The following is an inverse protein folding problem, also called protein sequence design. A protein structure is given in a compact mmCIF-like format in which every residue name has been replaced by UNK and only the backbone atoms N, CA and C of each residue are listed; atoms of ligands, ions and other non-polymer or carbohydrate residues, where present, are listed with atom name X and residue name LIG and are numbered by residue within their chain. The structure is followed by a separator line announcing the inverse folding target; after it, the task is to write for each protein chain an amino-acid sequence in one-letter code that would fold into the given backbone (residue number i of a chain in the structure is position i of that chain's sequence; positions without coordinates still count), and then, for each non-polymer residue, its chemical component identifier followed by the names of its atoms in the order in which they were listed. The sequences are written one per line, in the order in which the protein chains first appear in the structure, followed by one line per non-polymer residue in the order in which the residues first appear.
data_IF_552887068371
#
_entry.id   IF_552887068371
#
_cell.length_a   1.000
_cell.length_b   1.000
_cell.length_c   1.000
_cell.angle_alpha   90.00
_cell.angle_beta   90.00
_cell.angle_gamma   90.00
#
_symmetry.space_group_name_H-M   'P 1'
#
loop_
_entity.id
_entity.type
_entity.pdbx_description
1 polymer ?
#
# COMPACT_ATOMS: atom_id res chain seq x y z
N UNK A 1 -6.78 8.38 -4.68
CA UNK A 1 -5.52 7.98 -3.52
C UNK A 1 -4.74 8.00 -4.18
N UNK A 2 -3.34 8.44 -4.06
CA UNK A 2 -2.20 8.60 -4.75
C UNK A 2 -0.96 7.55 -3.93
N UNK A 3 -1.09 6.48 -5.06
CA UNK A 3 -0.62 5.53 -4.59
C UNK A 3 1.44 5.72 -5.14
N UNK A 4 2.44 4.44 -4.33
CA UNK A 4 3.55 4.68 -5.08
C UNK A 4 3.72 3.35 -6.31
N UNK A 5 3.94 3.28 -7.22
CA UNK A 5 4.49 2.30 -8.14
C UNK A 5 5.28 1.66 -8.09
N UNK A 6 5.88 0.55 -8.62
CA UNK A 6 7.30 0.09 -8.83
C UNK A 6 8.11 -0.31 -7.22
N UNK A 7 7.02 -0.44 -6.49
CA UNK A 7 8.08 -1.10 -4.99
C UNK A 7 8.39 -2.18 -5.08
N UNK A 8 9.93 -2.51 -4.99
CA UNK A 8 10.02 -3.46 -4.63
C UNK A 8 10.43 -4.34 -3.07
N UNK A 9 10.56 -3.34 -2.44
CA UNK A 9 10.29 -3.54 -1.17
C UNK A 9 10.09 -1.93 -0.44
N UNK A 10 9.30 -2.48 0.71
CA UNK A 10 9.06 -1.54 1.94
C UNK A 10 9.50 -1.87 3.24
N UNK A 11 10.06 -1.02 4.34
CA UNK A 11 10.00 -0.62 5.89
C UNK A 11 9.06 0.15 6.60
N UNK A 12 8.07 -0.27 7.51
CA UNK A 12 7.84 0.42 8.10
C UNK A 12 8.17 0.47 9.40
N UNK A 13 8.69 1.40 10.21
CA UNK A 13 9.47 1.15 11.24
C UNK A 13 9.19 2.53 12.21
N UNK A 14 8.73 2.12 13.75
CA UNK A 14 8.35 2.84 14.78
C UNK A 14 9.57 3.68 15.44
N UNK A 15 9.79 4.43 15.94
CA UNK A 15 10.94 4.88 16.84
C UNK A 15 11.59 4.31 17.23
N UNK A 16 10.83 3.32 18.17
CA UNK A 16 11.85 2.06 18.99
C UNK A 16 12.51 0.97 18.04
N UNK A 17 12.44 1.37 16.81
CA UNK A 17 13.22 -0.01 15.52
C UNK A 17 12.25 -1.20 15.61
N UNK A 18 11.15 -1.27 16.38
CA UNK A 18 10.36 -1.99 15.82
C UNK A 18 9.47 -2.16 14.30
N UNK A 19 9.40 -2.69 13.33
CA UNK A 19 8.45 -2.87 12.42
C UNK A 19 8.66 -4.00 11.78
N UNK A 20 8.34 -4.05 10.44
CA UNK A 20 7.81 -4.69 9.31
C UNK A 20 8.32 -4.30 8.04
N UNK A 21 8.92 -5.18 7.54
CA UNK A 21 9.50 -5.30 5.80
C UNK A 21 8.53 -6.14 5.12
N UNK A 22 8.33 -5.74 3.67
CA UNK A 22 8.05 -6.30 3.08
C UNK A 22 8.85 -6.29 1.69
N UNK A 23 8.14 -7.54 0.69
CA UNK A 23 9.04 -7.84 -0.01
C UNK A 23 8.43 -8.35 -1.78
N UNK A 24 8.49 -7.91 -2.48
CA UNK A 24 8.48 -8.94 -3.42
C UNK A 24 9.20 -10.26 -3.53
N UNK A 25 8.53 -11.08 -4.00
CA UNK A 25 8.97 -12.73 -3.41
C UNK A 25 8.95 -13.47 -4.98
N UNK A 26 10.29 -14.59 -4.88
CA UNK A 26 9.91 -15.63 -6.07
C UNK A 26 10.12 -14.32 -7.25
N UNK A 27 10.96 -13.78 -7.68
CA UNK A 27 10.78 -13.41 -8.78
C UNK A 27 9.54 -12.30 -9.23
N UNK A 28 8.99 -12.13 -8.15
CA UNK A 28 7.30 -11.32 -8.21
C UNK A 28 7.64 -10.07 -9.20
N UNK A 29 6.36 -9.79 -9.85
CA UNK A 29 6.79 -8.22 -10.58
C UNK A 29 6.72 -7.43 -9.05
N UNK A 30 6.95 -6.03 -9.23
CA UNK A 30 6.79 -4.92 -8.23
C UNK A 30 5.66 -4.66 -7.74
N UNK A 31 5.39 -4.44 -6.79
CA UNK A 31 3.85 -4.08 -5.89
C UNK A 31 3.60 -2.32 -6.01
N UNK A 32 2.07 -2.35 -6.20
CA UNK A 32 1.71 -1.06 -5.78
C UNK A 32 1.64 -0.71 -3.91
N UNK A 33 2.17 0.21 -3.37
CA UNK A 33 2.10 0.51 -1.80
C UNK A 33 1.30 2.16 -1.71
N UNK A 34 0.44 1.87 -0.82
CA UNK A 34 -0.05 2.84 0.00
C UNK A 34 0.18 3.32 1.38
N UNK A 35 0.58 4.07 2.21
CA UNK A 35 0.39 4.58 3.23
C UNK A 35 -0.67 5.64 4.30
N UNK A 36 -1.83 5.79 4.80
CA UNK A 36 -2.56 6.73 5.21
C UNK A 36 -2.96 6.60 6.32
N UNK A 37 -3.63 8.16 6.68
CA UNK A 37 -3.65 8.25 8.43
C UNK A 37 -5.33 8.25 8.09
N UNK A 38 -5.77 8.35 6.68
CA UNK A 38 -6.97 7.57 6.95
C UNK A 38 -7.39 6.75 6.28
N UNK A 39 -8.98 5.67 6.78
CA UNK A 39 -9.18 4.36 6.38
C UNK A 39 -9.82 4.20 5.06
N UNK A 40 -9.84 3.49 4.35
CA UNK A 40 -10.53 3.39 3.14
C UNK A 40 -11.80 3.79 3.25
N UNK A 41 -12.43 3.32 3.99
CA UNK A 41 -13.58 3.73 4.83
C UNK A 41 -13.99 5.12 5.33
N UNK A 42 -13.45 5.16 5.73
CA UNK A 42 -13.16 7.08 6.05
C UNK A 42 -13.14 7.72 4.45
N UNK A 43 -12.72 7.48 3.96
CA UNK A 43 -12.29 8.39 2.42
C UNK A 43 -13.64 8.05 2.24
N UNK A 44 -14.12 7.05 2.00
CA UNK A 44 -15.71 6.72 1.09
C UNK A 44 -16.83 7.51 1.88
N UNK A 45 -16.54 7.29 3.06
CA UNK A 45 -17.41 8.09 4.24
C UNK A 45 -17.55 9.61 3.68
N UNK A 46 -16.70 10.24 3.88
CA UNK A 46 -15.85 11.83 3.89
C UNK A 46 -16.34 12.43 2.91
N UNK A 47 -17.56 13.68 2.47
CA UNK A 47 -17.55 14.21 1.35
C UNK A 47 -16.68 15.35 1.13
N UNK A 48 -16.34 15.75 2.15
CA UNK A 48 -15.49 17.10 1.97
C UNK A 48 -14.22 16.63 2.86
N UNK A 49 -12.98 17.34 2.62
CA UNK A 49 -11.88 17.25 3.34
C UNK A 49 -11.65 17.70 4.71
N UNK A 50 -12.48 18.61 5.24
CA UNK A 50 -12.83 19.05 6.75
C UNK A 50 -13.29 18.07 7.38
N UNK A 51 -14.14 16.98 6.61
CA UNK A 51 -14.77 15.90 7.50
C UNK A 51 -13.63 14.42 8.24
N UNK A 52 -12.93 14.40 7.40
CA UNK A 52 -11.88 13.41 7.02
C UNK A 52 -11.29 13.45 8.99
N UNK A 53 -12.20 12.31 9.95
CA UNK A 53 -11.35 11.67 10.96
C UNK A 53 -9.80 10.92 10.67
N UNK A 54 -9.06 11.53 11.68
CA UNK A 54 -7.52 10.35 11.27
C UNK A 54 -7.68 9.29 12.12
N UNK A 55 -7.20 8.27 11.86
CA UNK A 55 -7.29 6.99 12.63
C UNK A 55 -6.30 6.82 13.86
N UNK A 56 -6.08 6.15 14.55
CA UNK A 56 -5.16 5.92 15.49
C UNK A 56 -4.02 4.60 15.13
N UNK A 57 -4.62 3.98 13.50
CA UNK A 57 -2.93 3.64 13.05
C UNK A 57 -2.82 3.79 11.48
N UNK A 58 -2.44 3.47 10.91
CA UNK A 58 -1.62 3.93 9.86
C UNK A 58 -2.07 2.21 8.67
N UNK A 59 -3.23 2.77 7.84
CA UNK A 59 -3.56 2.11 7.02
C UNK A 59 -2.90 1.65 5.91
N UNK A 60 -2.17 0.53 5.43
CA UNK A 60 -1.24 0.27 4.45
C UNK A 60 -2.01 -0.80 3.94
N UNK A 61 -1.94 -0.49 2.40
CA UNK A 61 -2.12 -0.90 1.29
C UNK A 61 -0.74 -1.47 0.12
N UNK A 62 -0.50 -2.81 0.20
CA UNK A 62 0.83 -3.44 -0.62
C UNK A 62 -0.36 -4.29 -1.76
N UNK A 63 -0.28 -3.65 -2.74
CA UNK A 63 -0.98 -4.50 -3.99
C UNK A 63 0.09 -4.96 -5.03
N UNK A 64 -1.10 -5.85 -5.32
CA UNK A 64 0.00 -6.67 -6.85
C UNK A 64 0.11 -5.47 -7.80
N UNK A 65 -1.07 -5.19 -8.67
CA UNK A 65 -1.78 -4.02 -9.43
C UNK A 65 -2.95 -3.35 -8.60
N UNK A 66 -3.31 -2.42 -8.83
CA UNK A 66 -4.66 -1.85 -9.11
C UNK A 66 -4.66 -1.13 -10.41
N UNK A 67 -6.39 -1.67 -10.84
CA UNK A 67 -6.90 -1.12 -11.94
C UNK A 67 -6.54 0.22 -12.46
N UNK A 68 -6.36 0.41 -13.94
CA UNK A 68 -6.19 1.87 -14.23
C UNK A 68 -7.45 2.63 -14.12
N UNK A 69 -7.36 3.90 -13.81
CA UNK A 69 -8.73 4.85 -13.68
C UNK A 69 -9.50 4.88 -14.88
N UNK A 70 -9.08 4.82 -15.54
CA UNK A 70 -9.63 5.30 -17.40
C UNK A 70 -9.43 6.74 -17.21
N UNK A 71 -10.70 7.27 -17.74
CA UNK A 71 -10.84 8.89 -17.90
C UNK A 71 -11.06 9.39 -19.36
N UNK A 72 -10.73 8.73 -20.35
CA UNK A 72 -11.15 9.03 -21.68
C UNK A 72 -11.87 10.10 -22.44
N UNK A 73 -13.74 9.89 -21.57
CA UNK A 73 -14.25 10.49 -21.06
C UNK A 73 -15.08 10.72 -19.64
N UNK A 74 -15.37 11.47 -18.55
CA UNK A 74 -16.17 11.38 -17.36
C UNK A 74 -16.85 10.45 -17.13
N UNK A 75 -17.55 9.73 -18.31
CA UNK A 75 -19.30 9.10 -18.82
C UNK A 75 -19.38 7.83 -19.19
N UNK A 76 -18.08 7.41 -20.25
CA UNK A 76 -17.83 6.15 -20.51
C UNK A 76 -16.99 5.72 -19.81
N UNK A 77 -17.38 4.09 -18.99
CA UNK A 77 -16.70 3.46 -18.46
C UNK A 77 -15.48 2.78 -19.82
N UNK A 78 -14.41 3.42 -19.90
CA UNK A 78 -12.87 2.88 -20.93
C UNK A 78 -11.85 2.92 -20.14
N UNK A 79 -11.59 2.33 -19.04
CA UNK A 79 -10.17 1.64 -19.16
C UNK A 79 -10.10 0.71 -20.17
N UNK A 80 -8.73 1.38 -21.13
CA UNK A 80 -8.46 0.78 -21.82
C UNK A 80 -7.61 -0.82 -21.71
N UNK A 81 -7.73 -1.67 -22.43
CA UNK A 81 -7.59 -3.02 -22.37
C UNK A 81 -6.14 -3.11 -22.06
N UNK A 82 -5.05 -2.55 -22.32
CA UNK A 82 -3.76 -2.23 -21.16
C UNK A 82 -3.90 -1.97 -20.56
N UNK A 83 -4.25 -1.54 -19.26
CA UNK A 83 -4.62 -1.16 -17.95
C UNK A 83 -5.75 -2.07 -17.62
N UNK A 84 -6.23 -3.12 -17.84
CA UNK A 84 -7.02 -3.78 -17.64
C UNK A 84 -5.88 -4.77 -16.79
N UNK A 85 -6.81 -5.81 -15.33
CA UNK A 85 -5.56 -6.55 -14.89
C UNK A 85 -5.98 -8.11 -14.98
N UNK A 86 -5.44 -9.39 -15.83
CA UNK A 86 -5.50 -10.30 -16.24
C UNK A 86 -5.12 -10.62 -14.94
N UNK A 87 -6.14 -12.18 -14.49
CA UNK A 87 -5.18 -13.30 -13.56
C UNK A 87 -3.83 -12.97 -13.47
N UNK A 88 -3.46 -12.94 -12.72
CA UNK A 88 -1.95 -13.16 -12.11
C UNK A 88 -1.38 -13.37 -11.01
N UNK A 89 -0.38 -14.64 -10.51
CA UNK A 89 -0.14 -14.71 -9.35
C UNK A 89 1.33 -13.78 -8.81
N UNK A 90 1.47 -13.09 -7.98
CA UNK A 90 2.22 -12.70 -7.11
C UNK A 90 2.38 -12.94 -5.99
N UNK A 91 3.70 -13.00 -5.13
CA UNK A 91 3.84 -13.26 -3.86
C UNK A 91 4.70 -11.70 -3.14
N UNK A 92 4.24 -11.56 -1.83
CA UNK A 92 4.76 -10.58 -0.93
C UNK A 92 5.19 -11.86 0.26
N UNK A 93 6.26 -11.53 0.65
CA UNK A 93 6.83 -11.65 1.77
C UNK A 93 6.81 -10.72 2.83
N UNK A 94 6.57 -10.81 4.04
CA UNK A 94 6.74 -10.09 5.29
C UNK A 94 7.43 -10.43 6.09
N UNK A 95 8.67 -9.98 6.49
CA UNK A 95 9.28 -10.09 7.82
C UNK A 95 9.05 -8.89 8.54
N UNK A 96 9.41 -9.60 10.37
CA UNK A 96 9.48 -8.55 11.50
C UNK A 96 11.01 -7.60 11.58
N UNK A 97 10.94 -6.78 11.61
CA UNK A 97 11.90 -5.59 12.24
C UNK A 97 12.09 -5.53 13.52
N UNK A 98 13.37 -5.81 14.03
CA UNK A 98 13.60 -5.30 15.47
C UNK A 98 15.19 -4.51 14.88
N UNK A 99 15.67 -3.65 15.96
CA UNK A 99 16.94 -2.49 15.65
C UNK A 99 17.29 -3.93 17.16
N UNK A 100 18.57 -4.28 16.82
CA UNK A 100 19.73 -4.94 17.70
C UNK A 100 19.86 -4.50 19.24
N UNK A 101 19.38 -3.03 19.51
CA UNK A 101 19.84 -2.19 20.41
C UNK A 101 19.42 -2.38 21.23
N UNK A 102 18.58 -3.69 21.80
CA UNK A 102 18.15 -4.06 22.72
C UNK A 102 18.24 -5.29 23.68
N UNK A 103 19.39 -5.71 23.22
CA UNK A 103 20.44 -6.59 23.63
C UNK A 103 20.64 -5.84 25.27
N UNK A 104 20.20 -6.49 26.33
CA UNK A 104 20.19 -6.20 27.87
C UNK A 104 20.91 -7.29 27.93
N UNK A 105 22.66 -6.79 28.32
CA UNK A 105 23.43 -8.09 28.97
C UNK A 105 22.74 -8.08 30.43
N UNK A 106 22.58 -9.66 30.60
CA UNK A 106 22.72 -10.21 31.66
C UNK A 106 23.93 -10.81 32.08
#
# INVERSE_FOLDING_TARGET
MLGSADVRWVTFKRKDGVGIYASVYGGSPPMQMNASYYTTAELDRATRHEDLVKSDFIEVHLDHKHMGFGGDDSWSPCVHDQYLLPPSSCSILFLPQVSPNHCYNF
#
